data_IF_890507227112
#
_entry.id   IF_890507227112
#
_cell.length_a   1.000
_cell.length_b   1.000
_cell.length_c   1.000
_cell.angle_alpha   90.00
_cell.angle_beta   90.00
_cell.angle_gamma   90.00
#
_symmetry.space_group_name_H-M   'P 1'
#
loop_
_entity.id
_entity.type
_entity.pdbx_description
1 polymer ?
#
# COMPACT_ATOMS: atom_id res chain seq x y z
N UNK A 1 -11.85 -10.14 -2.59
CA UNK A 1 -11.79 -8.60 -3.45
C UNK A 1 -10.10 -8.54 -3.53
N UNK A 2 -9.66 -8.02 -4.77
CA UNK A 2 -8.37 -7.57 -4.90
C UNK A 2 -8.22 -6.24 -4.36
N UNK A 3 -7.42 -6.05 -3.74
CA UNK A 3 -7.36 -4.43 -3.14
C UNK A 3 -6.13 -4.19 -3.75
N UNK A 4 -5.19 -4.41 -4.37
CA UNK A 4 -4.11 -4.48 -5.20
C UNK A 4 -4.09 -4.03 -6.56
N UNK A 5 -3.75 -3.08 -6.90
CA UNK A 5 -3.39 -2.87 -8.14
C UNK A 5 -1.74 -1.95 -8.87
N UNK A 6 -1.43 -2.59 -9.77
CA UNK A 6 -0.28 -2.45 -10.65
C UNK A 6 -0.78 -1.61 -12.15
N UNK A 7 -0.36 -0.46 -12.15
CA UNK A 7 -1.05 0.21 -13.41
C UNK A 7 0.17 0.90 -13.64
N UNK A 8 0.48 1.14 -14.87
CA UNK A 8 1.47 2.23 -15.44
C UNK A 8 0.46 3.24 -15.95
N UNK A 9 0.26 3.96 -15.17
CA UNK A 9 -0.12 5.52 -15.51
C UNK A 9 -0.08 7.05 -16.34
N UNK A 10 1.72 6.48 -16.79
CA UNK A 10 2.02 7.68 -17.61
C UNK A 10 2.76 6.97 -18.57
N UNK A 11 2.16 7.50 -20.04
CA UNK A 11 3.54 7.13 -21.06
C UNK A 11 4.53 8.15 -21.58
N UNK A 12 4.17 9.39 -20.70
CA UNK A 12 5.23 10.50 -20.53
C UNK A 12 6.60 9.97 -19.73
N UNK A 13 6.23 9.92 -19.20
CA UNK A 13 7.18 9.45 -17.89
C UNK A 13 7.87 7.81 -17.91
N UNK A 14 6.72 7.07 -17.66
CA UNK A 14 6.85 5.72 -18.52
C UNK A 14 7.51 4.93 -16.65
N UNK A 15 6.63 5.84 -15.92
CA UNK A 15 6.84 5.19 -14.50
C UNK A 15 5.62 4.08 -14.26
N UNK A 16 5.90 2.97 -13.51
CA UNK A 16 5.12 2.19 -12.67
C UNK A 16 4.88 2.36 -11.71
N UNK A 17 3.29 2.37 -11.26
CA UNK A 17 3.14 2.69 -10.07
C UNK A 17 2.04 1.83 -9.21
N UNK A 18 2.16 1.07 -8.01
CA UNK A 18 1.37 0.31 -7.65
C UNK A 18 0.05 0.84 -6.68
N UNK A 19 -0.86 0.32 -6.62
CA UNK A 19 -2.02 1.02 -5.27
C UNK A 19 -2.56 -0.30 -4.71
N UNK A 20 -3.03 0.59 -3.86
CA UNK A 20 -3.71 -0.22 -2.72
C UNK A 20 -5.05 0.53 -2.04
N UNK A 21 -6.47 0.34 -2.34
CA UNK A 21 -7.47 0.49 -1.80
C UNK A 21 -8.25 -0.03 -0.56
N UNK A 22 -7.34 0.99 0.44
CA UNK A 22 -8.24 0.68 1.89
C UNK A 22 -9.37 1.33 2.02
N UNK A 23 -10.08 0.65 1.84
CA UNK A 23 -11.82 0.71 2.19
C UNK A 23 -12.40 0.05 3.11
N UNK A 24 -12.01 0.34 4.59
CA UNK A 24 -12.37 -0.51 5.26
C UNK A 24 -12.02 -0.24 6.94
N UNK A 25 -12.87 -0.74 8.19
CA UNK A 25 -12.27 -0.26 9.33
C UNK A 25 -10.71 -0.65 9.60
N UNK A 26 -10.49 -0.11 10.27
CA UNK A 26 -8.85 -0.26 10.37
C UNK A 26 -8.71 -1.56 11.57
N UNK A 27 -8.32 -2.36 11.34
CA UNK A 27 -8.59 -3.85 12.34
C UNK A 27 -6.90 -4.43 12.07
N UNK A 28 -6.52 -5.67 12.80
CA UNK A 28 -6.15 -6.53 11.91
C UNK A 28 -6.12 -7.11 11.13
N UNK A 29 -7.25 -7.57 11.09
CA UNK A 29 -7.34 -8.52 9.74
C UNK A 29 -7.53 -7.40 8.36
N UNK A 30 -7.55 -6.44 8.41
CA UNK A 30 -7.37 -5.48 7.27
C UNK A 30 -6.35 -4.82 6.61
N UNK A 31 -5.65 -4.71 7.92
CA UNK A 31 -4.04 -3.92 7.52
C UNK A 31 -3.28 -4.87 7.17
N UNK A 32 -3.07 -5.95 8.01
CA UNK A 32 -2.50 -7.25 7.79
C UNK A 32 -2.36 -7.57 5.72
N UNK A 33 -2.93 -7.53 4.32
CA UNK A 33 -2.81 -7.46 3.39
C UNK A 33 -2.22 -6.20 2.58
N UNK A 34 -2.47 -4.81 3.56
CA UNK A 34 -1.55 -4.11 3.16
C UNK A 34 -0.25 -3.64 3.52
N UNK A 35 -0.36 -4.06 4.69
CA UNK A 35 1.42 -4.24 5.02
C UNK A 35 2.22 -5.63 3.97
N UNK A 36 1.60 -6.61 3.97
CA UNK A 36 1.89 -7.31 3.08
C UNK A 36 1.88 -6.88 1.52
N UNK A 37 1.35 -6.12 1.26
CA UNK A 37 1.82 -5.11 -0.22
C UNK A 37 2.91 -4.35 -0.05
N UNK A 38 3.01 -3.24 0.82
CA UNK A 38 4.19 -3.08 1.26
C UNK A 38 5.38 -3.83 0.98
N UNK A 39 5.53 -4.65 1.39
CA UNK A 39 6.63 -5.87 1.50
C UNK A 39 6.64 -6.45 0.23
N UNK A 40 5.20 -6.81 0.18
CA UNK A 40 5.42 -7.84 -1.70
C UNK A 40 6.46 -6.68 -2.56
N UNK A 41 5.95 -5.13 -2.69
CA UNK A 41 6.60 -4.44 -3.45
C UNK A 41 8.32 -4.23 -3.44
N UNK A 42 8.46 -3.82 -2.29
CA UNK A 42 9.29 -3.76 -1.63
C UNK A 42 10.40 -5.06 -2.08
N UNK A 43 10.72 -6.23 -2.19
CA UNK A 43 10.97 -7.43 -2.46
C UNK A 43 11.24 -7.97 -3.76
N UNK A 44 10.07 -6.88 -4.36
CA UNK A 44 10.37 -7.47 -5.73
C UNK A 44 11.44 -7.11 -6.58
N UNK A 45 11.69 -8.10 -7.82
CA UNK A 45 12.43 -7.65 -8.62
C UNK A 45 12.18 -6.36 -9.37
N UNK A 46 11.09 -6.84 -9.91
CA UNK A 46 10.44 -5.52 -10.63
C UNK A 46 9.67 -4.37 -9.84
N UNK A 47 10.34 -3.48 -9.12
CA UNK A 47 9.76 -2.72 -8.11
C UNK A 47 8.92 -1.55 -8.56
N UNK A 48 7.94 -1.19 -8.33
CA UNK A 48 7.15 -0.11 -8.72
C UNK A 48 7.99 1.50 -8.52
N UNK A 49 7.52 2.70 -9.08
CA UNK A 49 8.37 3.63 -8.54
C UNK A 49 7.83 4.23 -7.62
N UNK A 50 6.70 3.76 -7.41
CA UNK A 50 5.55 4.70 -6.31
C UNK A 50 4.70 3.63 -5.85
N UNK A 51 4.39 4.01 -4.72
CA UNK A 51 3.24 3.36 -4.25
C UNK A 51 2.35 4.23 -3.62
N UNK A 52 0.68 3.86 -4.20
CA UNK A 52 0.02 4.62 -3.47
C UNK A 52 -1.19 4.34 -2.79
N UNK A 53 -1.49 4.45 -1.49
CA UNK A 53 -2.63 4.27 -0.88
C UNK A 53 -3.74 4.97 -0.65
N UNK A 54 -4.78 4.57 -0.66
CA UNK A 54 -5.93 5.16 -1.03
C UNK A 54 -6.73 4.78 0.02
N UNK A 55 -7.22 5.62 0.94
CA UNK A 55 -8.10 5.32 2.05
C UNK A 55 -9.17 5.94 2.32
N UNK A 56 -10.41 4.79 2.43
CA UNK A 56 -11.54 6.02 3.09
C UNK A 56 -11.81 4.27 3.96
N UNK A 57 -12.15 5.32 5.02
CA UNK A 57 -12.15 4.27 6.41
C UNK A 57 -12.63 5.49 7.45
N UNK A 58 -13.71 4.64 8.65
CA UNK A 58 -14.26 4.91 9.47
C UNK A 58 -13.08 5.18 10.65
N UNK A 59 -11.98 4.62 10.37
CA UNK A 59 -10.89 4.74 12.20
C UNK A 59 -10.82 2.96 12.38
N UNK A 60 -10.18 3.08 13.47
CA UNK A 60 -10.59 1.34 13.86
C UNK A 60 -9.79 1.68 15.44
N UNK A 61 -8.78 0.24 15.09
CA UNK A 61 -7.68 -0.09 16.19
C UNK A 61 -6.85 0.82 15.76
N UNK A 62 -5.92 1.17 16.54
CA UNK A 62 -4.99 2.28 17.13
C UNK A 62 -3.71 1.53 16.60
N UNK A 63 -3.67 0.50 17.47
CA UNK A 63 -2.34 -0.24 17.30
C UNK A 63 -1.99 -0.71 15.94
N UNK A 64 -3.42 -1.56 14.91
CA UNK A 64 -3.36 -1.89 14.14
C UNK A 64 -2.83 -0.38 12.61
N UNK A 65 -3.50 0.69 13.11
CA UNK A 65 -3.18 1.90 12.61
C UNK A 65 -1.63 2.31 12.38
N UNK A 66 -0.90 2.17 13.41
CA UNK A 66 0.55 2.29 14.01
C UNK A 66 0.90 1.32 13.12
N UNK A 67 1.00 0.16 12.67
CA UNK A 67 1.77 -0.77 12.70
C UNK A 67 1.19 -0.45 10.71
N UNK A 68 0.46 -0.40 10.28
CA UNK A 68 0.66 0.67 8.76
C UNK A 68 1.68 1.78 8.46
N UNK A 69 1.61 2.66 9.54
CA UNK A 69 2.16 3.66 9.67
C UNK A 69 3.68 3.79 9.46
N UNK A 70 4.10 2.48 10.41
CA UNK A 70 5.02 1.90 10.65
C UNK A 70 6.20 1.35 9.94
N UNK A 71 5.09 0.69 8.96
CA UNK A 71 5.33 -0.25 7.64
C UNK A 71 5.95 0.85 6.33
N UNK A 72 4.95 1.77 6.35
CA UNK A 72 4.90 2.77 5.11
C UNK A 72 6.20 3.38 5.44
N UNK A 73 6.70 4.30 6.44
CA UNK A 73 7.82 4.77 7.29
C UNK A 73 9.62 3.87 6.56
N UNK A 74 8.90 2.78 6.80
CA UNK A 74 10.51 1.39 6.48
C UNK A 74 10.29 1.29 4.93
N UNK A 75 9.34 1.84 4.10
CA UNK A 75 9.33 1.01 2.66
C UNK A 75 10.55 2.16 2.08
N UNK A 76 11.45 1.19 1.21
CA UNK A 76 12.46 1.49 0.59
C UNK A 76 11.25 2.56 -1.11
N UNK A 77 10.11 2.40 -1.04
CA UNK A 77 9.43 3.05 -2.23
C UNK A 77 8.48 4.00 -1.83
N UNK A 78 8.88 5.12 -2.42
CA UNK A 78 8.12 6.08 -2.28
C UNK A 78 6.11 5.73 -2.21
N UNK A 79 5.81 6.33 -0.94
CA UNK A 79 4.12 6.23 -0.53
C UNK A 79 3.50 7.55 -0.80
#
# INVERSE_FOLDING_TARGET
MMNKLNIQLSDKDQSAHSYYLFMDEVTLATTKPMVEWVFDTNFSEERPDMLNLIINSPGGDLHAAFAMIDTMRGSAIPI
#
